data_IF_976013109710
#
_entry.id   IF_976013109710
#
_cell.length_a   1.000
_cell.length_b   1.000
_cell.length_c   1.000
_cell.angle_alpha   90.00
_cell.angle_beta   90.00
_cell.angle_gamma   90.00
#
_symmetry.space_group_name_H-M   'P 1'
#
loop_
_entity.id
_entity.type
_entity.pdbx_description
1 polymer ?
#
# COMPACT_ATOMS: atom_id res chain seq x y z
N UNK A 1 -2.03 5.62 -20.61
CA UNK A 1 -2.54 4.84 -19.40
C UNK A 1 -3.17 5.83 -18.36
N UNK A 2 -4.77 5.37 -18.30
CA UNK A 2 -5.28 6.77 -17.47
C UNK A 2 -5.74 5.63 -16.43
N UNK A 3 -5.46 5.43 -15.15
CA UNK A 3 -5.60 4.63 -14.10
C UNK A 3 -6.34 5.90 -13.09
N UNK A 4 -6.94 4.84 -12.14
CA UNK A 4 -7.03 6.40 -10.75
C UNK A 4 -5.93 6.81 -10.02
N UNK A 5 -6.10 7.99 -9.52
CA UNK A 5 -4.84 8.67 -8.66
C UNK A 5 -4.77 8.92 -7.40
N UNK A 6 -4.26 8.26 -6.89
CA UNK A 6 -4.28 8.55 -5.64
C UNK A 6 -2.90 10.04 -4.98
N UNK A 7 -3.47 10.64 -4.42
CA UNK A 7 -2.84 11.97 -3.52
C UNK A 7 -2.27 11.93 -2.60
N UNK A 8 -0.61 11.96 -2.25
CA UNK A 8 -0.21 11.96 -0.89
C UNK A 8 0.51 13.20 -0.53
N UNK A 9 0.48 13.47 0.17
CA UNK A 9 1.37 14.39 1.31
C UNK A 9 2.71 14.89 0.69
N UNK A 10 3.16 16.15 0.94
CA UNK A 10 4.42 16.22 0.28
C UNK A 10 5.76 15.62 1.25
N UNK A 11 5.33 15.12 2.42
CA UNK A 11 6.59 14.87 2.91
C UNK A 11 6.75 13.06 2.94
N UNK A 12 5.30 12.58 2.97
CA UNK A 12 4.66 11.51 2.61
C UNK A 12 5.96 10.89 1.04
N UNK A 13 5.48 11.95 0.49
CA UNK A 13 5.92 11.43 -1.05
C UNK A 13 7.37 11.41 -0.91
N UNK A 14 8.09 12.19 -0.37
CA UNK A 14 9.89 12.43 -0.43
C UNK A 14 10.09 11.40 0.26
N UNK A 15 9.65 10.66 1.46
CA UNK A 15 9.64 9.51 1.67
C UNK A 15 9.41 8.37 1.31
N UNK A 16 8.38 8.71 0.44
CA UNK A 16 8.52 7.14 -0.38
C UNK A 16 9.35 7.01 -1.60
N UNK A 17 9.74 8.21 -2.51
CA UNK A 17 11.12 8.34 -3.16
C UNK A 17 12.39 8.18 -3.07
N UNK A 18 12.56 8.27 -1.81
CA UNK A 18 14.16 8.14 -1.17
C UNK A 18 13.85 6.54 -1.14
N UNK A 19 12.99 5.73 -0.14
CA UNK A 19 12.90 4.37 0.13
C UNK A 19 13.15 3.52 -1.29
N UNK A 20 12.14 3.92 -2.64
CA UNK A 20 12.07 3.58 -4.05
C UNK A 20 13.21 3.67 -4.22
N UNK A 21 14.20 4.56 -4.33
CA UNK A 21 15.69 4.04 -4.27
C UNK A 21 16.53 3.37 -4.05
N UNK A 22 16.65 4.03 -2.47
CA UNK A 22 17.41 2.80 -2.02
C UNK A 22 17.37 1.39 -2.59
N UNK A 23 15.76 1.04 -2.55
CA UNK A 23 15.56 -0.41 -2.83
C UNK A 23 15.96 -0.87 -4.66
N UNK A 24 15.98 0.22 -5.01
CA UNK A 24 16.78 -0.57 -6.28
C UNK A 24 15.37 0.21 -7.79
N UNK A 25 14.19 0.38 -7.42
CA UNK A 25 13.07 0.59 -8.07
C UNK A 25 13.44 1.56 -9.36
N UNK A 26 12.66 1.07 -10.36
CA UNK A 26 12.84 1.45 -11.78
C UNK A 26 11.99 2.78 -11.72
N UNK A 27 10.99 2.59 -10.89
CA UNK A 27 9.84 4.13 -10.28
C UNK A 27 9.23 4.07 -8.65
N UNK A 28 8.74 5.24 -8.81
CA UNK A 28 7.68 5.61 -7.57
C UNK A 28 7.13 4.60 -7.76
N UNK A 29 5.88 4.95 -8.97
CA UNK A 29 5.12 4.07 -9.18
C UNK A 29 5.23 2.64 -8.76
N UNK A 30 6.09 1.87 -9.25
CA UNK A 30 6.73 0.24 -9.00
C UNK A 30 6.24 0.04 -7.85
N UNK A 31 7.19 0.89 -6.97
CA UNK A 31 7.60 0.63 -5.43
C UNK A 31 6.00 0.66 -4.93
N UNK A 32 5.37 1.79 -5.09
CA UNK A 32 4.09 2.17 -4.35
C UNK A 32 3.28 1.23 -4.65
N UNK A 33 3.04 0.59 -5.71
CA UNK A 33 2.26 -0.80 -6.59
C UNK A 33 2.48 -1.92 -5.79
N UNK A 34 4.00 -2.44 -5.33
CA UNK A 34 4.18 -4.06 -4.91
C UNK A 34 4.20 -3.67 -3.46
N UNK A 35 4.41 -2.15 -2.96
CA UNK A 35 3.74 -2.34 -1.33
C UNK A 35 2.29 -2.15 -1.13
N UNK A 36 1.59 -1.72 -2.20
CA UNK A 36 0.20 -1.47 -2.21
C UNK A 36 -0.58 -3.30 -1.91
N UNK A 37 0.26 -4.03 -2.68
CA UNK A 37 -0.02 -5.50 -3.26
C UNK A 37 -0.06 -6.01 -2.10
N UNK A 38 1.33 -6.06 -1.62
CA UNK A 38 1.96 -7.14 -0.45
C UNK A 38 0.85 -6.22 1.38
N UNK A 39 0.57 -5.21 1.43
CA UNK A 39 -0.56 -4.85 2.12
C UNK A 39 -1.62 -5.68 1.64
N UNK A 40 -2.02 -5.84 0.93
CA UNK A 40 -3.42 -5.69 0.28
C UNK A 40 -3.26 -7.64 0.65
N UNK A 41 -1.99 -8.20 0.28
CA UNK A 41 -2.01 -9.88 0.38
C UNK A 41 -2.13 -10.14 1.68
N UNK A 42 -1.78 -9.61 3.34
CA UNK A 42 -1.96 -9.40 4.48
C UNK A 42 -3.44 -9.18 4.48
N UNK A 43 -4.20 -8.73 4.43
CA UNK A 43 -5.11 -8.46 4.73
C UNK A 43 -6.82 -9.23 4.06
N UNK A 44 -5.92 -9.92 2.72
CA UNK A 44 -6.49 -10.93 2.31
C UNK A 44 -7.56 -10.54 1.13
N UNK A 45 -7.19 -11.28 0.13
CA UNK A 45 -8.43 -11.22 -1.10
C UNK A 45 -9.19 -12.45 -1.17
N UNK A 46 -10.61 -12.04 -1.02
CA UNK A 46 -11.54 -12.70 -1.22
C UNK A 46 -11.77 -13.55 0.21
N UNK A 47 -11.74 -12.96 0.60
CA UNK A 47 -12.50 -13.22 2.50
C UNK A 47 -13.75 -12.55 2.48
N UNK A 48 -14.68 -12.96 2.84
CA UNK A 48 -15.39 -12.44 3.63
C UNK A 48 -15.68 -10.93 4.71
N UNK A 49 -16.47 -10.21 4.36
CA UNK A 49 -16.55 -9.13 5.21
C UNK A 49 -15.85 -9.19 6.28
N UNK A 50 -16.71 -9.75 7.22
CA UNK A 50 -16.33 -10.25 8.34
C UNK A 50 -15.12 -10.77 9.06
N UNK A 51 -14.31 -11.05 8.18
CA UNK A 51 -12.61 -11.93 7.78
C UNK A 51 -12.30 -10.63 7.75
N UNK A 52 -12.27 -9.69 6.52
CA UNK A 52 -11.05 -8.42 6.55
C UNK A 52 -11.66 -7.69 7.86
N UNK A 53 -12.76 -7.45 8.33
CA UNK A 53 -12.82 -6.53 9.50
C UNK A 53 -11.61 -7.32 10.63
N UNK A 54 -12.01 -8.45 11.06
CA UNK A 54 -11.01 -9.10 11.87
C UNK A 54 -9.99 -8.77 11.20
N UNK A 55 -9.39 -9.03 10.27
CA UNK A 55 -7.88 -8.87 10.27
C UNK A 55 -7.58 -7.52 10.05
N UNK A 56 -8.20 -6.45 9.41
CA UNK A 56 -8.13 -5.28 9.81
C UNK A 56 -7.85 -4.87 11.51
N UNK A 57 -8.96 -5.47 11.99
CA UNK A 57 -8.89 -5.52 13.61
C UNK A 57 -7.49 -5.69 14.44
N UNK A 58 -6.57 -6.84 13.83
CA UNK A 58 -5.69 -7.53 14.05
C UNK A 58 -4.12 -6.79 13.90
N UNK A 59 -4.60 -6.25 12.49
CA UNK A 59 -3.25 -5.19 12.05
C UNK A 59 -3.57 -3.68 12.74
N UNK A 60 -4.68 -3.68 13.45
CA UNK A 60 -4.68 -2.09 14.05
C UNK A 60 -5.17 -0.88 13.18
N UNK A 61 -6.08 -1.24 11.74
CA UNK A 61 -6.53 -0.22 11.30
C UNK A 61 -7.92 0.28 11.62
N UNK A 62 -8.30 -0.62 12.71
CA UNK A 62 -9.95 -0.50 12.95
C UNK A 62 -9.88 -0.90 14.31
N UNK A 63 -10.81 -0.08 16.02
CA UNK A 63 -11.49 -0.36 16.56
C UNK A 63 -12.21 -1.06 16.39
#
# INVERSE_FOLDING_TARGET
MFGPKVKLDKDLYERVKKFAQIAGYSSIEEFVGHVLEKELAAIGEGDSEEEIKKKLQGLGYIS
#
